data_IF_983754164647
#
_entry.id   IF_983754164647
#
_cell.length_a   1.000
_cell.length_b   1.000
_cell.length_c   1.000
_cell.angle_alpha   90.00
_cell.angle_beta   90.00
_cell.angle_gamma   90.00
#
_symmetry.space_group_name_H-M   'P 1'
#
loop_
_entity.id
_entity.type
_entity.pdbx_description
1 polymer ?
#
# COMPACT_ATOMS: atom_id res chain seq x y z
N UNK A 1 28.27 26.47 30.06
CA UNK A 1 27.73 24.95 29.15
C UNK A 1 27.72 24.03 29.81
N UNK A 2 27.33 22.92 30.06
CA UNK A 2 28.06 21.41 29.97
C UNK A 2 28.47 20.64 29.08
N UNK A 3 29.76 21.01 28.96
CA UNK A 3 30.91 20.03 27.73
C UNK A 3 29.96 18.16 28.31
N UNK A 4 29.66 17.78 27.08
CA UNK A 4 29.35 16.59 26.55
C UNK A 4 30.59 15.87 26.10
N UNK A 5 30.81 14.25 26.41
CA UNK A 5 31.56 13.24 25.16
C UNK A 5 30.22 12.81 24.25
N UNK A 6 30.97 12.26 23.19
CA UNK A 6 30.37 11.90 22.05
C UNK A 6 28.98 10.98 22.67
N UNK A 7 29.42 10.45 23.57
CA UNK A 7 28.43 8.93 24.21
C UNK A 7 27.81 9.63 25.02
N UNK A 8 27.46 10.72 25.80
CA UNK A 8 26.60 11.44 26.05
C UNK A 8 25.81 12.43 24.72
N UNK A 9 26.47 12.69 24.05
CA UNK A 9 25.78 13.72 22.94
C UNK A 9 24.78 12.46 22.18
N UNK A 10 25.36 11.63 21.75
CA UNK A 10 24.76 10.41 21.34
C UNK A 10 23.18 10.24 22.41
N UNK A 11 23.35 10.00 23.62
CA UNK A 11 22.33 9.98 24.58
C UNK A 11 21.14 10.79 24.41
N UNK A 12 21.71 11.75 24.01
CA UNK A 12 21.13 13.01 24.55
C UNK A 12 20.26 13.09 23.55
N UNK A 13 20.83 12.86 22.03
CA UNK A 13 19.79 13.46 20.63
C UNK A 13 19.23 12.55 20.22
N UNK A 14 20.07 10.96 20.61
CA UNK A 14 18.99 10.01 20.03
C UNK A 14 19.73 9.09 18.78
N UNK A 15 21.10 10.41 18.40
CA UNK A 15 21.32 9.97 17.15
C UNK A 15 22.86 9.03 17.55
N UNK A 16 23.07 8.25 16.34
CA UNK A 16 24.14 7.34 16.80
C UNK A 16 25.40 8.38 16.96
N UNK A 17 26.50 7.59 17.47
CA UNK A 17 27.90 8.25 17.23
C UNK A 17 28.63 8.05 16.03
N UNK A 18 28.11 7.09 15.25
CA UNK A 18 28.98 7.40 13.74
C UNK A 18 28.37 8.40 12.97
N UNK A 19 26.28 8.59 12.84
CA UNK A 19 26.20 9.25 12.49
C UNK A 19 26.67 10.94 13.02
N UNK A 20 26.96 11.21 14.18
CA UNK A 20 27.57 12.64 14.81
C UNK A 20 28.75 12.63 13.98
N UNK A 21 29.35 11.29 14.20
CA UNK A 21 31.11 11.86 13.26
C UNK A 21 30.92 11.68 12.20
N UNK A 22 30.01 11.36 10.95
CA UNK A 22 29.22 11.61 9.93
C UNK A 22 28.88 12.89 9.45
N UNK A 23 28.26 13.75 10.59
CA UNK A 23 28.01 14.99 10.25
C UNK A 23 29.55 15.84 10.20
N UNK A 24 30.14 15.60 11.80
CA UNK A 24 31.38 16.27 11.61
C UNK A 24 32.43 16.25 10.39
N UNK A 25 32.20 14.97 10.13
CA UNK A 25 33.28 14.94 8.66
C UNK A 25 32.87 15.74 7.56
N UNK A 26 31.31 15.98 7.44
CA UNK A 26 30.83 16.84 6.11
C UNK A 26 30.48 18.27 6.97
N UNK A 27 31.39 18.34 7.68
CA UNK A 27 31.57 20.02 8.37
C UNK A 27 30.49 20.35 8.62
N UNK A 28 29.47 19.94 9.31
CA UNK A 28 27.89 20.30 9.32
C UNK A 28 27.66 20.38 11.10
N UNK A 29 28.99 20.28 12.12
CA UNK A 29 29.32 20.28 13.37
C UNK A 29 30.50 20.43 13.73
N UNK A 30 31.28 21.47 14.71
CA UNK A 30 32.12 21.39 14.80
C UNK A 30 32.30 21.57 16.10
N UNK A 31 32.47 20.37 16.96
CA UNK A 31 32.69 20.41 18.76
C UNK A 31 33.57 20.91 18.96
N UNK A 32 34.00 21.49 20.03
CA UNK A 32 35.31 22.33 20.70
C UNK A 32 35.67 21.10 20.82
N UNK A 33 37.29 21.14 21.43
CA UNK A 33 38.24 20.02 21.89
C UNK A 33 38.97 20.44 23.06
N UNK A 34 38.25 19.53 24.17
CA UNK A 34 38.96 20.11 25.28
C UNK A 34 40.76 20.58 25.35
N UNK A 35 40.99 21.64 25.99
CA UNK A 35 42.56 22.21 25.81
C UNK A 35 43.28 21.35 26.82
N UNK A 36 42.91 20.38 27.86
CA UNK A 36 43.48 19.33 29.17
C UNK A 36 43.54 17.99 28.53
N UNK A 37 42.85 17.66 27.48
CA UNK A 37 43.09 16.12 27.09
C UNK A 37 42.66 15.82 25.57
N UNK A 38 42.60 17.01 24.96
CA UNK A 38 42.37 17.08 23.26
C UNK A 38 41.30 16.01 22.59
N UNK A 39 39.89 15.41 23.68
CA UNK A 39 38.87 14.98 23.49
C UNK A 39 37.80 15.84 22.46
N UNK A 40 36.98 15.44 22.04
CA UNK A 40 35.52 16.03 21.73
C UNK A 40 34.50 16.46 22.80
N UNK A 41 34.33 17.69 22.84
CA UNK A 41 33.16 18.41 23.62
C UNK A 41 32.05 19.11 22.93
N UNK A 42 30.91 17.95 23.23
CA UNK A 42 29.87 18.47 22.60
C UNK A 42 28.63 19.84 23.14
N UNK A 43 28.69 20.97 23.02
CA UNK A 43 27.57 22.12 23.88
C UNK A 43 25.98 21.97 23.76
N UNK A 44 25.73 22.63 24.27
CA UNK A 44 24.05 22.74 23.89
C UNK A 44 23.67 23.02 22.21
N UNK A 45 24.50 23.45 21.99
CA UNK A 45 24.49 24.47 20.32
C UNK A 45 24.47 23.01 19.84
N UNK A 46 25.69 22.61 19.56
CA UNK A 46 26.06 21.21 19.13
C UNK A 46 24.88 19.85 19.09
N UNK A 47 24.49 20.27 20.52
CA UNK A 47 23.26 19.60 20.29
C UNK A 47 22.23 19.28 19.79
N UNK A 48 21.44 20.60 19.71
CA UNK A 48 20.62 21.74 18.96
C UNK A 48 20.61 21.23 17.40
N UNK A 49 22.08 21.24 16.67
CA UNK A 49 22.27 21.00 15.41
C UNK A 49 22.22 19.97 15.11
N UNK A 50 22.80 18.67 15.88
CA UNK A 50 22.48 17.33 15.53
C UNK A 50 21.17 16.73 15.75
N UNK A 51 20.52 17.23 16.17
CA UNK A 51 18.63 17.20 16.07
C UNK A 51 18.58 17.56 15.11
N UNK A 52 18.61 19.02 14.79
CA UNK A 52 17.84 20.00 13.51
C UNK A 52 18.67 18.89 11.98
N UNK A 53 20.03 18.41 12.08
CA UNK A 53 20.25 18.03 11.01
C UNK A 53 20.30 17.04 10.66
N UNK A 54 19.60 15.79 12.01
CA UNK A 54 18.91 14.48 11.82
C UNK A 54 17.95 14.59 11.29
N UNK A 55 16.85 15.33 11.99
CA UNK A 55 15.34 15.71 11.03
C UNK A 55 15.15 15.94 9.54
N UNK A 56 15.83 17.08 9.51
CA UNK A 56 15.87 17.32 7.57
C UNK A 56 16.11 16.32 7.16
N UNK A 57 17.34 15.60 7.45
CA UNK A 57 17.81 14.19 6.71
C UNK A 57 16.69 13.34 6.65
N UNK A 58 15.70 13.10 7.96
CA UNK A 58 14.89 11.75 8.30
C UNK A 58 13.22 12.33 6.76
N UNK A 59 13.70 13.45 7.17
CA UNK A 59 12.71 14.41 5.79
C UNK A 59 13.43 14.37 4.47
N UNK A 60 14.51 13.33 4.05
CA UNK A 60 15.06 13.35 3.05
C UNK A 60 15.25 14.69 2.01
N UNK A 61 15.94 15.31 3.41
CA UNK A 61 16.84 16.94 2.47
C UNK A 61 18.18 15.90 2.15
N UNK A 62 18.98 16.97 1.35
CA UNK A 62 20.05 16.12 1.10
C UNK A 62 21.22 17.06 1.86
N UNK A 63 22.31 16.54 2.62
CA UNK A 63 23.17 16.99 3.43
C UNK A 63 23.75 18.16 3.17
N UNK A 64 24.07 18.42 1.29
CA UNK A 64 24.65 19.72 1.06
C UNK A 64 23.44 20.56 1.16
N UNK A 65 22.17 20.35 1.01
CA UNK A 65 20.75 21.66 1.43
C UNK A 65 20.80 21.73 2.49
N UNK A 66 21.03 20.92 3.38
CA UNK A 66 21.05 20.85 4.73
C UNK A 66 22.17 22.31 5.23
N UNK A 67 23.47 21.58 5.06
CA UNK A 67 24.87 22.48 4.89
C UNK A 67 25.25 23.96 4.83
N UNK A 68 24.06 24.58 3.19
CA UNK A 68 23.92 25.42 2.98
C UNK A 68 22.53 25.95 3.51
N UNK A 69 21.23 25.74 4.05
CA UNK A 69 20.56 25.91 4.63
C UNK A 69 21.20 26.53 6.79
N UNK A 70 22.32 26.35 7.25
CA UNK A 70 22.75 26.46 8.24
C UNK A 70 23.63 27.58 8.31
N UNK A 71 23.84 27.69 7.04
CA UNK A 71 24.75 29.15 6.78
C UNK A 71 23.42 30.15 6.14
N UNK A 72 22.53 30.21 6.75
CA UNK A 72 21.14 30.99 5.74
C UNK A 72 20.84 31.69 4.71
N UNK A 73 21.42 30.28 3.90
CA UNK A 73 21.16 30.18 2.09
C UNK A 73 20.82 29.49 1.53
N UNK A 74 19.88 29.58 0.26
CA UNK A 74 19.35 28.23 -0.49
C UNK A 74 17.81 27.93 0.33
N UNK A 75 17.34 28.87 1.39
CA UNK A 75 16.31 28.29 1.47
C UNK A 75 14.95 27.98 0.69
N UNK A 76 14.97 28.64 -0.90
CA UNK A 76 14.24 28.09 -1.56
C UNK A 76 14.44 26.50 -2.26
N UNK A 77 15.81 26.34 -2.05
CA UNK A 77 16.26 24.77 -2.77
C UNK A 77 15.92 24.26 -1.37
N UNK A 78 16.13 24.38 -0.03
CA UNK A 78 15.68 23.86 1.13
C UNK A 78 13.57 23.35 1.32
N UNK A 79 13.23 24.49 0.67
CA UNK A 79 11.41 24.43 0.64
C UNK A 79 10.97 23.61 -0.70
N UNK A 80 11.94 23.43 -1.62
CA UNK A 80 11.86 22.60 -2.41
C UNK A 80 12.06 21.29 -2.31
N UNK A 81 13.18 20.99 -1.73
CA UNK A 81 13.03 19.39 -1.48
C UNK A 81 12.64 18.66 -0.43
N UNK A 82 11.85 19.72 0.25
CA UNK A 82 10.64 19.29 1.38
C UNK A 82 9.80 19.14 1.01
N UNK A 83 9.58 20.07 -0.11
CA UNK A 83 8.04 19.54 -1.30
C UNK A 83 8.16 18.75 -1.90
N UNK A 84 9.24 18.23 -2.57
CA UNK A 84 9.43 16.95 -3.21
C UNK A 84 9.43 15.60 -2.43
N UNK A 85 9.89 15.56 -1.21
CA UNK A 85 9.78 14.49 -0.32
C UNK A 85 8.62 14.17 0.26
N UNK A 86 7.68 15.50 0.58
CA UNK A 86 6.16 15.75 0.62
C UNK A 86 5.44 14.82 -0.34
N UNK A 87 5.61 14.86 -1.60
CA UNK A 87 5.34 14.52 -2.79
C UNK A 87 5.23 12.64 -2.39
N UNK A 88 6.46 12.28 -2.32
CA UNK A 88 7.36 11.05 -2.55
C UNK A 88 6.49 9.90 -0.73
N UNK A 89 7.04 10.83 0.00
CA UNK A 89 6.37 10.07 1.02
C UNK A 89 4.46 10.05 1.25
N UNK A 90 3.76 11.10 0.50
CA UNK A 90 2.47 10.60 0.47
C UNK A 90 2.12 9.64 -0.75
N UNK A 91 2.99 9.64 -1.80
CA UNK A 91 2.65 7.96 -2.46
C UNK A 91 3.02 6.67 -1.89
N UNK A 92 4.22 6.87 -1.05
CA UNK A 92 4.74 5.79 -0.13
C UNK A 92 3.09 5.58 1.15
N UNK A 93 2.63 6.62 1.43
CA UNK A 93 1.54 6.46 2.55
C UNK A 93 0.72 5.78 1.90
N UNK A 94 0.08 6.22 0.94
CA UNK A 94 -0.96 5.59 -0.13
C UNK A 94 -0.71 4.43 -0.72
N UNK A 95 0.47 3.64 -0.74
CA UNK A 95 0.47 2.80 -1.28
C UNK A 95 0.84 1.78 0.28
N UNK A 96 1.53 2.44 1.52
CA UNK A 96 1.05 1.21 2.64
C UNK A 96 -0.45 1.03 3.14
N UNK A 97 -1.15 2.24 2.52
CA UNK A 97 -2.52 2.02 3.33
C UNK A 97 -3.40 1.08 2.24
N UNK A 98 -2.84 1.14 0.89
CA UNK A 98 -3.06 -0.21 0.15
C UNK A 98 -2.89 -1.41 0.54
N UNK A 99 -1.70 -1.53 0.74
CA UNK A 99 -1.18 -2.97 1.36
C UNK A 99 -1.52 -3.35 2.79
N UNK A 100 -2.08 -2.47 3.40
CA UNK A 100 -2.99 -2.54 4.57
C UNK A 100 -4.23 -3.37 4.31
N UNK A 101 -5.14 -2.34 3.77
CA UNK A 101 -6.07 -2.78 3.02
C UNK A 101 -6.04 -4.11 2.41
N UNK A 102 -5.08 -4.78 1.47
CA UNK A 102 -5.01 -5.93 0.83
C UNK A 102 -4.61 -6.80 1.74
N UNK A 103 -3.77 -6.82 2.79
CA UNK A 103 -3.37 -7.50 4.44
C UNK A 103 -4.57 -7.61 4.90
N UNK A 104 -5.79 -7.22 5.15
CA UNK A 104 -6.44 -7.62 6.00
C UNK A 104 -7.54 -8.23 5.42
N UNK A 105 -7.95 -7.73 4.26
CA UNK A 105 -8.66 -8.66 3.17
C UNK A 105 -8.66 -10.07 2.74
N UNK A 106 -7.08 -10.10 2.90
CA UNK A 106 -6.76 -11.66 2.41
C UNK A 106 -6.68 -12.49 3.93
N UNK A 107 -6.27 -11.60 5.26
CA UNK A 107 -6.57 -12.51 6.29
C UNK A 107 -7.72 -12.92 6.03
N UNK A 108 -8.97 -11.98 6.19
CA UNK A 108 -10.36 -12.34 6.23
C UNK A 108 -10.45 -13.56 5.57
N UNK A 109 -9.93 -13.52 4.48
CA UNK A 109 -10.57 -14.90 3.54
C UNK A 109 -9.97 -15.64 3.89
N UNK A 110 -8.66 -16.11 4.19
CA UNK A 110 -8.13 -17.01 5.07
C UNK A 110 -9.10 -17.89 6.04
N UNK A 111 -9.42 -16.77 7.43
CA UNK A 111 -10.00 -17.18 8.19
C UNK A 111 -11.32 -17.56 7.73
N UNK A 112 -12.02 -17.40 6.90
CA UNK A 112 -13.24 -17.66 6.51
C UNK A 112 -13.08 -18.77 6.15
N UNK A 113 -11.81 -19.66 5.27
CA UNK A 113 -11.70 -20.83 4.91
C UNK A 113 -11.02 -21.66 6.33
N UNK A 114 -10.60 -21.05 7.37
CA UNK A 114 -9.68 -21.78 7.90
C UNK A 114 -11.32 -22.00 9.43
N UNK A 115 -12.14 -21.45 9.49
CA UNK A 115 -12.91 -21.61 10.01
C UNK A 115 -14.29 -22.23 9.50
N UNK A 116 -14.33 -22.54 8.82
CA UNK A 116 -15.52 -23.10 7.59
C UNK A 116 -16.57 -21.72 7.83
N UNK A 117 -16.63 -20.82 7.19
CA UNK A 117 -17.53 -19.69 7.42
C UNK A 117 -18.49 -19.68 5.73
N UNK A 118 -19.37 -19.92 6.01
CA UNK A 118 -19.69 -20.58 4.22
C UNK A 118 -19.97 -19.16 3.36
N UNK A 119 -20.31 -18.03 3.98
CA UNK A 119 -20.25 -16.49 3.54
C UNK A 119 -20.20 -15.56 4.37
N UNK A 120 -19.95 -14.47 3.93
CA UNK A 120 -20.12 -13.60 4.93
C UNK A 120 -20.36 -11.75 3.73
N UNK A 121 -21.44 -11.28 4.86
CA UNK A 121 -22.01 -9.67 4.23
C UNK A 121 -21.09 -8.65 4.77
N UNK A 122 -20.44 -7.77 4.06
CA UNK A 122 -20.27 -6.66 4.50
C UNK A 122 -20.18 -5.47 3.61
N UNK A 123 -19.03 -4.46 3.91
CA UNK A 123 -19.11 -3.09 3.25
C UNK A 123 -18.05 -3.23 2.50
N UNK A 124 -17.54 -2.70 0.76
CA UNK A 124 -16.73 -3.16 0.46
C UNK A 124 -17.04 -1.44 0.29
N UNK A 125 -15.89 -0.56 0.35
CA UNK A 125 -15.59 1.07 -0.08
C UNK A 125 -15.54 1.15 -1.10
N UNK A 126 -15.75 2.40 -1.46
CA UNK A 126 -15.01 2.49 -3.23
C UNK A 126 -13.82 2.30 -3.22
N UNK A 127 -14.01 1.82 -4.50
CA UNK A 127 -12.63 0.93 -5.37
C UNK A 127 -12.57 1.35 -6.87
N UNK A 128 -11.48 1.12 -7.54
CA UNK A 128 -11.15 1.79 -8.28
C UNK A 128 -10.77 0.29 -9.29
N UNK A 129 -11.31 0.29 -10.48
CA UNK A 129 -10.92 -0.84 -11.39
C UNK A 129 -10.42 -0.43 -12.88
N UNK A 130 -9.34 -1.36 -13.10
CA UNK A 130 -8.73 -1.00 -13.70
C UNK A 130 -8.54 -2.59 -14.98
N UNK A 131 -9.12 -2.77 -16.30
CA UNK A 131 -9.43 -3.30 -16.65
C UNK A 131 -8.21 -3.78 -17.85
N UNK A 132 -7.90 -4.83 -17.65
CA UNK A 132 -6.07 -5.15 -18.61
C UNK A 132 -7.34 -5.11 -20.00
N UNK A 133 -6.46 -4.54 -20.81
CA UNK A 133 -6.49 -4.49 -21.82
C UNK A 133 -4.97 -4.76 -22.91
N UNK A 134 -4.94 -5.98 -23.75
CA UNK A 134 -3.78 -6.15 -23.96
C UNK A 134 -3.03 -6.14 -24.66
N UNK A 135 -2.85 -4.57 -24.88
CA UNK A 135 -1.88 -3.94 -25.52
C UNK A 135 -0.72 -2.80 -24.95
N UNK A 136 -0.93 -3.00 -23.55
CA UNK A 136 0.26 -1.92 -23.00
C UNK A 136 0.27 -2.43 -21.03
N UNK A 137 0.44 -3.54 -20.94
CA UNK A 137 0.57 -3.81 -19.70
C UNK A 137 2.44 -3.55 -18.96
N UNK A 138 3.20 -3.19 -19.54
CA UNK A 138 4.16 -2.64 -19.31
C UNK A 138 4.41 -1.45 -18.14
N UNK A 139 4.26 -0.29 -18.44
CA UNK A 139 4.16 0.71 -17.43
C UNK A 139 3.56 0.51 -15.97
N UNK A 140 2.17 -0.52 -16.12
CA UNK A 140 1.31 -0.36 -14.70
C UNK A 140 2.30 -1.60 -14.29
N UNK A 141 2.80 -2.07 -14.28
CA UNK A 141 3.48 -3.69 -13.92
C UNK A 141 4.57 -3.28 -13.00
N UNK A 142 5.50 -1.99 -14.04
CA UNK A 142 6.54 -1.38 -12.91
C UNK A 142 6.01 -0.86 -11.83
N UNK A 143 5.11 0.05 -12.04
CA UNK A 143 4.48 0.82 -11.05
C UNK A 143 3.72 -0.04 -9.46
N UNK A 144 3.20 -1.41 -10.24
CA UNK A 144 2.63 -2.19 -9.19
C UNK A 144 3.66 -3.22 -8.58
N UNK A 145 4.45 -3.47 -9.15
CA UNK A 145 5.88 -4.77 -8.50
C UNK A 145 6.52 -3.70 -7.95
N UNK A 146 6.56 -2.97 -7.99
CA UNK A 146 8.18 -1.89 -6.55
C UNK A 146 7.30 -1.12 -5.92
N UNK A 147 5.73 -1.07 -6.35
CA UNK A 147 4.82 -0.32 -4.89
C UNK A 147 3.68 -0.91 -4.41
N UNK A 148 3.71 -2.52 -4.64
CA UNK A 148 3.04 -3.55 -4.02
C UNK A 148 1.65 -3.22 -3.98
N UNK A 149 0.85 -2.70 -4.72
CA UNK A 149 -0.17 -1.99 -5.10
C UNK A 149 -1.72 -2.73 -5.81
N UNK A 150 -1.55 -3.91 -5.80
CA UNK A 150 -2.80 -4.91 -6.50
C UNK A 150 -3.95 -4.94 -5.13
N UNK A 151 -5.22 -4.74 -4.71
CA UNK A 151 -6.31 -5.56 -4.03
C UNK A 151 -6.15 -7.06 -4.29
N UNK A 152 -6.49 -6.67 -5.30
CA UNK A 152 -7.33 -7.89 -6.18
C UNK A 152 -7.12 -8.04 -7.59
N UNK A 153 -5.90 -9.52 -8.47
CA UNK A 153 -6.73 -9.56 -9.55
C UNK A 153 -8.21 -9.99 -9.86
N UNK A 154 -9.00 -9.96 -10.50
CA UNK A 154 -10.56 -10.42 -10.44
C UNK A 154 -10.83 -10.62 -12.03
N UNK A 155 -11.40 -11.61 -12.28
CA UNK A 155 -12.55 -11.64 -13.41
C UNK A 155 -13.85 -10.73 -12.93
N UNK A 156 -14.10 -9.75 -13.18
CA UNK A 156 -15.31 -9.11 -13.28
C UNK A 156 -16.63 -9.50 -14.00
N UNK A 157 -17.65 -9.69 -13.85
CA UNK A 157 -18.97 -10.20 -14.96
C UNK A 157 -19.87 -8.86 -14.16
N UNK A 158 -19.86 -8.03 -15.66
CA UNK A 158 -21.02 -6.93 -15.35
C UNK A 158 -22.52 -7.23 -14.87
N UNK A 159 -23.28 -6.60 -14.33
CA UNK A 159 -24.81 -6.84 -13.68
C UNK A 159 -25.81 -7.17 -15.01
N UNK A 160 -25.21 -6.63 -16.53
CA UNK A 160 -25.55 -7.31 -18.07
C UNK A 160 -25.74 -8.28 -18.11
N UNK A 161 -24.55 -8.95 -17.63
CA UNK A 161 -24.64 -10.26 -18.41
C UNK A 161 -24.48 -11.44 -17.53
N UNK A 162 -25.25 -11.04 -16.50
CA UNK A 162 -25.16 -11.88 -15.09
C UNK A 162 -26.55 -13.29 -16.04
N UNK A 163 -27.42 -12.20 -16.96
CA UNK A 163 -28.15 -13.32 -17.77
C UNK A 163 -27.90 -13.59 -19.23
N UNK A 164 -26.40 -13.97 -19.86
CA UNK A 164 -25.93 -14.43 -20.89
C UNK A 164 -25.59 -15.79 -20.87
N UNK A 165 -25.83 -16.29 -22.03
CA UNK A 165 -24.83 -17.08 -22.19
C UNK A 165 -23.36 -17.06 -22.24
N UNK A 166 -23.10 -16.05 -23.52
CA UNK A 166 -21.55 -15.57 -23.72
C UNK A 166 -21.48 -14.75 -22.41
N UNK A 167 -20.64 -15.15 -21.84
CA UNK A 167 -19.81 -14.53 -20.83
C UNK A 167 -18.60 -13.80 -21.15
N UNK A 168 -18.76 -12.71 -21.45
CA UNK A 168 -17.93 -11.70 -21.19
C UNK A 168 -16.84 -11.57 -19.69
N UNK A 169 -16.13 -12.13 -19.82
CA UNK A 169 -15.13 -12.03 -18.37
C UNK A 169 -14.11 -10.55 -18.49
N UNK A 170 -14.06 -10.04 -17.92
CA UNK A 170 -12.73 -9.02 -17.83
C UNK A 170 -11.89 -9.26 -16.86
N UNK A 171 -10.77 -9.64 -17.46
CA UNK A 171 -9.52 -9.19 -16.46
C UNK A 171 -9.55 -7.70 -15.93
N UNK A 172 -9.28 -7.59 -14.45
CA UNK A 172 -9.62 -6.54 -13.64
C UNK A 172 -8.56 -6.49 -12.61
N UNK A 173 -8.04 -5.33 -12.60
CA UNK A 173 -7.16 -4.95 -10.77
C UNK A 173 -7.98 -4.33 -10.61
N UNK A 174 -8.24 -4.50 -9.29
CA UNK A 174 -9.07 -3.53 -8.13
C UNK A 174 -7.98 -3.29 -7.21
N UNK A 175 -8.36 -1.60 -7.29
CA UNK A 175 -7.34 -0.56 -6.30
C UNK A 175 -8.27 -0.16 -4.86
N UNK A 176 -7.73 -0.15 -3.79
CA UNK A 176 -8.73 0.55 -2.51
C UNK A 176 -8.76 2.24 -2.45
N UNK A 177 -7.71 2.75 -3.56
CA UNK A 177 -7.42 4.09 -3.14
C UNK A 177 -7.00 4.45 -4.73
N UNK A 178 -7.96 5.22 -5.74
CA UNK A 178 -7.47 6.29 -6.73
C UNK A 178 -6.02 6.06 -7.08
N UNK A 179 -5.25 5.66 -8.26
CA UNK A 179 -4.09 6.03 -8.89
C UNK A 179 -3.93 7.21 -9.37
N UNK A 180 -3.32 8.11 -9.04
CA UNK A 180 -3.34 9.50 -10.08
C UNK A 180 -2.70 9.33 -11.63
N UNK A 181 -1.42 8.17 -11.62
CA UNK A 181 -1.04 7.80 -13.18
C UNK A 181 -2.15 7.58 -14.07
N UNK A 182 -3.24 6.64 -13.60
CA UNK A 182 -4.29 5.82 -14.06
C UNK A 182 -5.49 6.37 -14.27
N UNK A 183 -5.75 7.81 -13.45
CA UNK A 183 -6.82 7.75 -13.01
C UNK A 183 -8.52 7.91 -14.03
N UNK A 184 -8.28 8.21 -15.48
CA UNK A 184 -8.45 8.26 -16.64
C UNK A 184 -8.91 6.90 -17.00
N UNK A 185 -7.74 5.67 -17.09
CA UNK A 185 -8.05 4.99 -16.94
C UNK A 185 -8.54 3.66 -16.02
N UNK A 186 -9.45 3.92 -15.09
CA UNK A 186 -9.89 3.30 -14.08
C UNK A 186 -11.73 3.75 -13.72
N UNK A 187 -12.25 2.50 -13.57
CA UNK A 187 -14.15 2.46 -13.36
C UNK A 187 -13.98 2.98 -12.06
N UNK A 188 -14.38 4.23 -11.41
CA UNK A 188 -15.01 3.76 -9.67
C UNK A 188 -16.22 2.52 -9.37
N UNK A 189 -15.77 2.02 -8.68
CA UNK A 189 -16.58 1.14 -8.11
C UNK A 189 -17.17 1.48 -6.92
N UNK A 190 -18.42 1.98 -6.64
CA UNK A 190 -18.90 3.16 -5.45
C UNK A 190 -19.09 1.87 -3.83
N UNK A 191 -19.10 2.48 -3.01
CA UNK A 191 -19.52 1.95 -1.84
C UNK A 191 -20.67 1.02 -1.95
N UNK A 192 -20.51 -0.03 -2.00
CA UNK A 192 -21.95 -0.91 -1.67
C UNK A 192 -21.60 -2.19 -1.07
N UNK A 193 -23.14 -2.94 -0.65
CA UNK A 193 -22.88 -4.42 0.33
C UNK A 193 -22.64 -5.24 -1.02
N UNK A 194 -21.47 -6.40 0.09
CA UNK A 194 -21.51 -7.10 -0.85
C UNK A 194 -21.78 -8.52 0.27
N UNK A 195 -22.38 -9.80 -0.60
CA UNK A 195 -21.96 -11.02 -0.77
C UNK A 195 -21.18 -11.68 -0.82
N UNK A 196 -20.22 -12.41 0.00
CA UNK A 196 -19.18 -13.34 -1.08
C UNK A 196 -18.98 -14.25 -0.04
N UNK A 197 -18.62 -15.19 -0.87
CA UNK A 197 -18.75 -16.90 -0.78
C UNK A 197 -17.31 -17.57 -1.16
N UNK A 198 -16.68 -18.83 -0.78
CA UNK A 198 -15.31 -19.35 -1.32
C UNK A 198 -16.04 -21.18 -1.98
N UNK A 199 -15.28 -20.89 -2.96
CA UNK A 199 -15.61 -22.30 -3.64
C UNK A 199 -13.93 -23.13 -4.06
N UNK A 200 -14.60 -24.14 -3.82
CA UNK A 200 -13.14 -25.08 -4.35
C UNK A 200 -13.50 -25.20 -5.98
N UNK A 201 -12.54 -24.94 -6.46
CA UNK A 201 -12.40 -25.17 -7.92
C UNK A 201 -11.24 -26.16 -8.88
N UNK A 202 -11.78 -27.27 -9.58
CA UNK A 202 -10.54 -27.87 -10.08
C UNK A 202 -10.24 -27.25 -11.10
N UNK A 203 -8.69 -27.24 -10.99
CA UNK A 203 -7.95 -26.18 -12.00
C UNK A 203 -8.41 -26.03 -13.65
N UNK A 204 -8.87 -26.93 -14.19
CA UNK A 204 -9.29 -27.28 -15.88
C UNK A 204 -10.76 -26.88 -15.78
N UNK A 205 -11.30 -26.28 -14.90
CA UNK A 205 -12.75 -25.68 -15.10
C UNK A 205 -13.37 -24.79 -14.20
N UNK A 206 -13.16 -23.58 -15.43
CA UNK A 206 -13.63 -22.17 -14.88
C UNK A 206 -14.65 -22.57 -14.37
N UNK A 207 -15.47 -21.03 -13.51
CA UNK A 207 -16.42 -20.49 -13.10
C UNK A 207 -17.15 -20.72 -14.24
N UNK A 208 -18.22 -21.21 -13.97
CA UNK A 208 -19.20 -21.21 -15.34
C UNK A 208 -20.59 -20.27 -14.87
N UNK A 209 -20.89 -19.65 -16.29
CA UNK A 209 -22.31 -19.22 -15.82
C UNK A 209 -23.41 -20.05 -14.82
N UNK A 210 -23.64 -20.99 -14.85
CA UNK A 210 -24.75 -21.92 -14.31
C UNK A 210 -24.16 -21.92 -12.84
N UNK A 211 -23.06 -22.19 -12.30
CA UNK A 211 -22.30 -21.87 -10.75
C UNK A 211 -22.75 -20.96 -10.61
N UNK A 212 -22.92 -19.60 -11.08
CA UNK A 212 -23.11 -18.59 -10.50
C UNK A 212 -24.32 -18.02 -10.53
N UNK A 213 -25.19 -18.90 -11.53
CA UNK A 213 -26.67 -19.01 -11.16
C UNK A 213 -27.31 -19.27 -9.85
N UNK A 214 -26.55 -20.40 -9.66
CA UNK A 214 -26.74 -21.63 -8.51
C UNK A 214 -26.72 -20.88 -7.49
N UNK A 215 -25.16 -19.63 -7.47
CA UNK A 215 -24.92 -19.47 -6.32
C UNK A 215 -25.54 -18.18 -6.06
N UNK A 216 -26.67 -17.43 -7.44
CA UNK A 216 -27.39 -16.20 -6.89
C UNK A 216 -28.70 -16.63 -6.12
N UNK A 217 -29.03 -18.02 -6.41
CA UNK A 217 -30.28 -18.97 -5.72
C UNK A 217 -29.68 -18.96 -4.74
N UNK A 218 -28.61 -19.72 -4.33
CA UNK A 218 -28.74 -19.64 -2.56
C UNK A 218 -28.54 -18.42 -1.96
N UNK A 219 -28.32 -17.45 -2.69
CA UNK A 219 -28.33 -15.94 -1.99
C UNK A 219 -29.88 -15.43 -1.80
N UNK A 220 -30.41 -15.97 -2.46
CA UNK A 220 -31.76 -15.08 -2.30
C UNK A 220 -32.62 -15.83 -1.66
N UNK A 221 -32.13 -17.41 -1.30
CA UNK A 221 -33.12 -18.49 -0.19
C UNK A 221 -32.82 -17.78 1.08
N UNK A 222 -31.50 -17.61 1.05
CA UNK A 222 -31.06 -16.87 2.47
C UNK A 222 -31.25 -15.50 2.75
N UNK A 223 -32.42 -14.74 1.82
CA UNK A 223 -32.67 -13.36 2.01
C UNK A 223 -32.09 -12.49 1.00
N UNK A 224 -30.90 -12.39 0.48
CA UNK A 224 -30.01 -11.27 -0.13
C UNK A 224 -30.71 -11.40 -1.57
N UNK A 225 -30.28 -10.34 -2.46
CA UNK A 225 -30.78 -10.00 -3.95
C UNK A 225 -29.39 -9.63 -4.37
N UNK A 226 -28.76 -10.17 -4.93
CA UNK A 226 -27.71 -10.22 -6.13
C UNK A 226 -28.23 -9.33 -7.33
N UNK A 227 -28.60 -8.22 -7.10
CA UNK A 227 -28.36 -7.37 -8.55
C UNK A 227 -27.72 -6.35 -8.95
N UNK A 228 -26.39 -6.55 -8.36
CA UNK A 228 -24.86 -6.08 -8.41
C UNK A 228 -23.94 -6.81 -9.65
N UNK A 229 -22.75 -6.62 -10.38
CA UNK A 229 -21.41 -7.21 -10.38
C UNK A 229 -21.36 -8.10 -9.58
N UNK A 230 -20.03 -9.29 -10.14
CA UNK A 230 -19.74 -10.36 -9.59
C UNK A 230 -18.13 -10.03 -9.61
N UNK A 231 -17.37 -10.60 -8.72
CA UNK A 231 -15.92 -10.46 -8.70
C UNK A 231 -15.42 -11.97 -8.22
N UNK A 232 -14.46 -12.22 -9.31
CA UNK A 232 -14.13 -13.18 -8.72
C UNK A 232 -13.06 -13.32 -8.42
N UNK A 233 -12.38 -13.66 -7.49
CA UNK A 233 -10.38 -13.94 -7.67
C UNK A 233 -9.98 -14.90 -6.52
N UNK A 234 -8.62 -15.79 -6.77
CA UNK A 234 -7.98 -16.43 -6.47
C UNK A 234 -7.71 -16.41 -5.32
N UNK A 235 -7.81 -16.99 -4.07
CA UNK A 235 -7.37 -17.09 -2.28
C UNK A 235 -6.54 -17.86 -2.24
N UNK A 236 -6.29 -18.95 -3.03
CA UNK A 236 -5.00 -20.29 -2.88
C UNK A 236 -5.25 -20.87 -4.44
N UNK A 237 -4.04 -20.94 -4.65
CA UNK A 237 -4.01 -21.65 -5.90
C UNK A 237 -2.71 -22.95 -5.60
N UNK A 238 -3.25 -23.97 -5.78
CA UNK A 238 -2.29 -25.22 -5.65
C UNK A 238 -1.09 -25.19 -6.62
N UNK A 239 -0.01 -25.83 -6.73
CA UNK A 239 1.21 -26.41 -7.83
C UNK A 239 0.90 -27.67 -8.16
N UNK A 240 0.43 -28.30 -7.10
CA UNK A 240 -0.14 -29.98 -7.65
C UNK A 240 -1.45 -29.82 -7.99
N UNK A 241 -1.55 -31.33 -8.81
CA UNK A 241 -2.61 -30.97 -9.81
C UNK A 241 -3.45 -31.65 -9.17
N UNK A 242 -3.53 -32.29 -7.77
CA UNK A 242 -4.73 -32.97 -6.85
C UNK A 242 -5.19 -32.12 -5.98
N UNK A 243 -5.29 -30.69 -5.85
CA UNK A 243 -5.55 -30.07 -5.49
C UNK A 243 -6.05 -28.60 -5.87
N UNK A 244 -7.53 -28.87 -5.17
CA UNK A 244 -8.54 -27.92 -5.72
C UNK A 244 -7.93 -26.35 -5.13
N UNK A 245 -8.03 -25.54 -6.15
CA UNK A 245 -8.02 -23.89 -5.80
C UNK A 245 -9.22 -23.43 -5.01
N UNK A 246 -8.92 -22.28 -4.57
CA UNK A 246 -9.80 -21.57 -3.52
C UNK A 246 -10.35 -20.25 -4.21
N UNK A 247 -11.34 -20.31 -4.80
CA UNK A 247 -11.51 -19.23 -5.69
C UNK A 247 -12.99 -18.27 -4.53
N UNK A 248 -12.42 -16.98 -3.88
CA UNK A 248 -13.67 -16.20 -3.74
C UNK A 248 -14.98 -15.77 -4.84
N UNK A 249 -16.16 -15.68 -4.60
CA UNK A 249 -16.96 -15.03 -5.45
C UNK A 249 -17.94 -14.21 -4.61
N UNK A 250 -17.41 -12.66 -4.75
CA UNK A 250 -18.33 -11.78 -4.44
C UNK A 250 -19.13 -10.96 -4.86
N UNK A 251 -20.45 -11.19 -4.86
CA UNK A 251 -21.71 -10.67 -5.20
C UNK A 251 -22.19 -9.29 -4.79
N UNK A 252 -22.33 -7.72 -5.59
CA UNK A 252 -22.96 -6.86 -5.13
C UNK A 252 -24.37 -7.38 -4.82
N UNK A 253 -24.74 -6.83 -3.71
CA UNK A 253 -26.30 -6.81 -2.97
C UNK A 253 -26.99 -5.53 -2.68
N UNK A 254 -26.28 -4.48 -3.22
CA UNK A 254 -26.76 -3.28 -3.52
C UNK A 254 -26.34 -2.35 -2.59
N UNK A 255 -27.02 -1.15 -2.03
CA UNK A 255 -26.37 0.31 -1.39
C UNK A 255 -26.20 -0.45 0.25
N UNK A 256 -25.26 0.78 0.87
CA UNK A 256 -25.56 0.67 2.00
C UNK A 256 -26.67 0.73 3.13
#
# INVERSE_FOLDING_TARGET
MKAMNINQASQMTGVSKDMIRFYEKKGLIDPQRNKGNNYREYNDHDLNLIVMIHEYSTMGMSLSTIARLMKGQDIKAATGELEESIRRLRNEEMWIRARINSAVDSAKLLSMVRDEVPYEIGVRRSSYCYVVKNENFGNIHNSLADNGGIAHSVFRVRKENLRSDEWPEEHALLFTTPIEEFEDETEEIPEHRYFRTIRKQNKRRKIGYRDIESIIDEIKDIGYNPEGEVYIYQIMGSLEEDVEDLVCLEFDIGEV
#
